data_IF_065122057259
#
_entry.id   IF_065122057259
#
_cell.length_a   1.000
_cell.length_b   1.000
_cell.length_c   1.000
_cell.angle_alpha   90.00
_cell.angle_beta   90.00
_cell.angle_gamma   90.00
#
_symmetry.space_group_name_H-M   'P 1'
#
loop_
_entity.id
_entity.type
_entity.pdbx_description
1 polymer ?
#
# COMPACT_ATOMS: atom_id res chain seq x y z
N UNK A 1 38.88 -17.78 -12.91
CA UNK A 1 37.40 -17.02 -12.63
C UNK A 1 37.38 -16.03 -13.35
N UNK A 2 36.13 -15.73 -13.64
CA UNK A 2 35.75 -14.48 -14.75
C UNK A 2 36.36 -13.43 -14.57
N UNK A 3 36.68 -12.63 -15.37
CA UNK A 3 37.28 -11.40 -15.37
C UNK A 3 36.65 -10.51 -14.57
N UNK A 4 35.62 -10.05 -14.37
CA UNK A 4 34.76 -8.95 -13.50
C UNK A 4 35.48 -9.41 -12.20
N UNK A 5 35.80 -11.22 -11.98
CA UNK A 5 35.97 -10.80 -10.55
C UNK A 5 37.63 -10.33 -10.20
N UNK A 6 38.67 -10.65 -11.16
CA UNK A 6 39.79 -10.38 -10.84
C UNK A 6 39.87 -8.71 -10.79
N UNK A 7 39.04 -8.60 -11.85
CA UNK A 7 38.80 -6.99 -11.96
C UNK A 7 38.30 -6.18 -10.29
N UNK A 8 37.11 -6.74 -9.93
CA UNK A 8 36.94 -6.48 -8.44
C UNK A 8 37.42 -6.37 -7.47
N UNK A 9 39.00 -7.46 -7.05
CA UNK A 9 39.42 -7.94 -6.30
C UNK A 9 40.57 -6.65 -6.41
N UNK A 10 40.87 -6.68 -7.84
CA UNK A 10 41.79 -4.92 -7.85
C UNK A 10 41.17 -3.93 -7.45
N UNK A 11 40.07 -3.69 -7.65
CA UNK A 11 39.58 -2.33 -7.30
C UNK A 11 38.71 -2.46 -5.78
N UNK A 12 38.48 -3.21 -5.46
CA UNK A 12 37.83 -3.19 -4.02
C UNK A 12 38.60 -3.00 -2.79
N UNK A 13 39.77 -2.89 -2.64
CA UNK A 13 40.64 -2.14 -1.63
C UNK A 13 40.92 -1.00 -1.93
N UNK A 14 40.53 -0.53 -2.49
CA UNK A 14 40.46 1.12 -3.21
C UNK A 14 39.65 2.14 -1.73
N UNK A 15 40.08 3.54 -1.31
CA UNK A 15 39.18 4.11 -0.73
C UNK A 15 38.00 4.72 -0.61
N UNK A 16 38.10 4.88 -2.23
CA UNK A 16 36.49 5.29 -2.55
C UNK A 16 35.75 4.32 -3.43
N UNK A 17 36.30 3.09 -3.42
CA UNK A 17 35.51 1.64 -4.06
C UNK A 17 33.84 1.95 -3.75
N UNK A 18 33.14 1.76 -4.75
CA UNK A 18 31.52 1.89 -4.96
C UNK A 18 31.29 0.67 -5.92
N UNK A 19 30.39 -0.18 -5.22
CA UNK A 19 29.77 -1.26 -5.83
C UNK A 19 28.67 -0.91 -7.01
N UNK A 20 28.22 0.03 -6.69
CA UNK A 20 27.59 0.58 -8.36
C UNK A 20 28.40 1.17 -9.25
N UNK A 21 29.09 2.31 -8.87
CA UNK A 21 29.93 2.72 -10.10
C UNK A 21 30.67 1.32 -10.76
N UNK A 22 31.63 0.67 -10.05
CA UNK A 22 32.38 -1.12 -10.48
C UNK A 22 31.15 -1.33 -11.21
N UNK A 23 30.02 -1.54 -11.05
CA UNK A 23 28.95 -2.57 -11.90
C UNK A 23 29.10 -1.64 -12.81
N UNK A 24 28.36 0.03 -12.94
CA UNK A 24 28.23 0.46 -13.97
C UNK A 24 29.35 0.68 -14.77
N UNK A 25 30.62 0.93 -14.98
CA UNK A 25 31.84 0.37 -15.99
C UNK A 25 32.36 -0.78 -16.23
N UNK A 26 31.76 -2.08 -15.23
CA UNK A 26 32.09 -3.30 -15.84
C UNK A 26 30.49 -4.19 -16.35
N UNK A 27 29.97 -3.50 -16.37
CA UNK A 27 28.77 -3.87 -17.04
C UNK A 27 28.62 -5.18 -17.54
N UNK A 28 29.36 -5.11 -18.72
CA UNK A 28 29.04 -6.47 -19.29
C UNK A 28 29.82 -7.68 -19.70
N UNK A 29 30.93 -7.28 -18.13
CA UNK A 29 31.41 -8.37 -17.77
C UNK A 29 31.37 -9.23 -16.81
N UNK A 30 30.36 -8.86 -16.08
CA UNK A 30 29.27 -9.31 -14.64
C UNK A 30 27.86 -10.25 -15.52
N UNK A 31 28.26 -11.17 -15.10
CA UNK A 31 27.26 -12.24 -16.00
C UNK A 31 26.08 -12.07 -15.39
N UNK A 32 24.79 -12.20 -15.80
CA UNK A 32 23.33 -11.81 -15.50
C UNK A 32 22.45 -11.21 -16.65
N UNK A 33 21.12 -11.35 -17.01
CA UNK A 33 20.60 -10.78 -18.13
C UNK A 33 19.54 -10.05 -17.81
N UNK A 34 19.86 -9.01 -16.62
CA UNK A 34 19.27 -8.20 -16.28
C UNK A 34 20.24 -7.14 -15.22
N UNK A 35 20.03 -5.92 -14.96
CA UNK A 35 21.03 -5.34 -13.72
C UNK A 35 20.82 -5.51 -12.65
N UNK A 36 19.57 -5.97 -12.29
CA UNK A 36 19.51 -6.95 -10.34
C UNK A 36 20.21 -7.77 -10.90
N UNK A 37 20.25 -8.81 -11.73
CA UNK A 37 20.94 -10.12 -11.62
C UNK A 37 22.10 -9.67 -11.43
N UNK A 38 22.72 -9.10 -11.83
CA UNK A 38 24.26 -8.52 -12.13
C UNK A 38 24.61 -7.78 -10.45
N UNK A 39 23.95 -6.56 -10.20
CA UNK A 39 23.96 -6.24 -8.83
C UNK A 39 23.96 -7.36 -7.45
N UNK A 40 23.25 -8.47 -8.15
CA UNK A 40 23.16 -9.19 -6.52
C UNK A 40 24.50 -10.02 -6.54
N UNK A 41 25.02 -10.76 -8.01
CA UNK A 41 26.10 -11.05 -8.16
C UNK A 41 27.49 -10.76 -7.55
N UNK A 42 27.56 -9.61 -7.89
CA UNK A 42 28.48 -8.33 -7.46
C UNK A 42 28.84 -8.37 -5.94
N UNK A 43 27.46 -7.84 -5.00
CA UNK A 43 26.85 -8.05 -3.59
C UNK A 43 27.21 -9.56 -3.23
N UNK A 44 26.95 -10.52 -3.61
CA UNK A 44 27.57 -11.66 -3.25
C UNK A 44 28.60 -12.19 -3.06
N UNK A 45 29.48 -11.64 -4.28
CA UNK A 45 30.85 -11.20 -4.24
C UNK A 45 31.72 -10.73 -3.41
N UNK A 46 31.37 -9.57 -2.68
CA UNK A 46 31.77 -8.85 -1.82
C UNK A 46 31.47 -9.52 -0.18
N UNK A 47 30.29 -9.62 -0.27
CA UNK A 47 29.88 -10.31 0.85
C UNK A 47 31.03 -11.48 1.29
N UNK A 48 30.68 -12.17 0.00
CA UNK A 48 32.02 -13.46 0.58
C UNK A 48 33.47 -13.01 0.80
N UNK A 49 34.08 -12.26 0.00
CA UNK A 49 35.45 -10.81 0.29
C UNK A 49 35.34 -10.81 2.00
N UNK A 50 34.03 -10.67 2.10
CA UNK A 50 34.37 -9.52 3.53
C UNK A 50 34.30 -10.96 4.44
N UNK A 51 33.01 -12.30 4.68
CA UNK A 51 33.68 -13.47 5.62
C UNK A 51 34.45 -13.98 5.11
N UNK A 52 35.64 -14.33 4.44
CA UNK A 52 37.07 -14.78 4.27
C UNK A 52 38.11 -13.87 4.63
N UNK A 53 37.72 -12.90 5.34
CA UNK A 53 38.63 -11.75 5.96
C UNK A 53 40.04 -11.72 5.49
N UNK A 54 38.95 -11.10 4.06
CA UNK A 54 40.31 -9.89 3.17
C UNK A 54 39.62 -8.64 3.39
N UNK A 55 40.31 -8.10 4.23
CA UNK A 55 40.12 -6.91 5.09
C UNK A 55 40.24 -5.66 4.52
N UNK A 56 39.32 -4.97 3.98
CA UNK A 56 40.07 -3.21 3.98
C UNK A 56 41.25 -2.92 4.89
N UNK A 57 42.53 -2.43 5.00
CA UNK A 57 43.47 -2.36 5.31
C UNK A 57 43.74 -0.70 5.54
N UNK A 58 42.67 -0.10 6.34
CA UNK A 58 42.58 1.15 7.19
C UNK A 58 42.34 1.13 8.70
N UNK A 59 43.41 1.70 9.21
CA UNK A 59 44.41 2.05 10.47
C UNK A 59 42.88 2.63 10.89
N UNK A 60 42.05 1.72 12.24
CA UNK A 60 41.58 2.44 13.38
C UNK A 60 41.64 0.59 14.33
N UNK A 61 42.37 0.93 15.34
CA UNK A 61 42.28 0.24 16.19
C UNK A 61 41.14 0.37 17.47
N UNK A 62 40.25 -0.47 16.68
CA UNK A 62 39.03 -0.75 18.11
C UNK A 62 39.33 -2.43 18.01
N UNK A 63 39.76 -2.95 19.21
CA UNK A 63 39.52 -4.17 19.58
C UNK A 63 38.16 -4.37 20.56
N UNK A 64 37.35 -4.86 19.13
CA UNK A 64 35.94 -4.95 19.39
C UNK A 64 35.63 -6.21 18.27
N UNK A 65 35.76 -7.42 18.89
CA UNK A 65 35.41 -8.71 18.14
C UNK A 65 33.39 -8.88 18.07
N UNK A 66 33.03 -8.85 16.77
CA UNK A 66 31.54 -9.19 16.90
C UNK A 66 31.36 -10.64 17.20
N UNK A 67 30.44 -10.69 18.50
CA UNK A 67 30.19 -11.44 19.23
C UNK A 67 29.00 -12.42 18.36
N UNK A 68 27.71 -11.57 18.17
CA UNK A 68 27.06 -11.43 17.59
C UNK A 68 26.09 -10.63 16.91
N UNK A 69 25.54 -10.48 15.56
CA UNK A 69 24.10 -8.98 15.04
C UNK A 69 23.15 -10.39 14.30
N UNK A 70 22.28 -10.15 14.87
CA UNK A 70 20.88 -10.32 14.08
C UNK A 70 19.79 -9.31 14.18
N UNK A 71 18.37 -9.73 13.46
CA UNK A 71 17.49 -8.91 12.56
C UNK A 71 16.19 -9.58 13.21
N UNK A 72 15.33 -9.01 14.19
CA UNK A 72 13.87 -9.66 14.21
C UNK A 72 13.06 -8.61 14.59
N UNK A 73 12.16 -8.91 13.93
CA UNK A 73 10.58 -8.02 14.64
C UNK A 73 10.71 -6.37 14.47
N UNK A 74 11.75 -6.54 13.00
CA UNK A 74 11.81 -4.60 13.24
C UNK A 74 12.84 -3.78 13.90
N UNK A 75 13.64 -5.15 14.43
CA UNK A 75 14.71 -4.42 15.92
C UNK A 75 16.19 -5.60 15.12
N UNK A 76 17.59 -4.58 15.34
CA UNK A 76 18.35 -4.66 15.04
C UNK A 76 19.24 -5.11 16.64
N UNK A 77 19.54 -6.15 16.59
CA UNK A 77 20.38 -6.20 17.79
C UNK A 77 21.97 -7.17 17.50
N UNK A 78 22.86 -6.05 18.37
CA UNK A 78 24.26 -6.11 18.31
C UNK A 78 24.97 -6.70 19.39
N UNK A 79 25.48 -8.03 19.33
CA UNK A 79 26.45 -8.26 20.49
C UNK A 79 27.70 -8.29 20.57
N UNK A 80 28.84 -7.21 21.08
CA UNK A 80 29.84 -6.99 21.11
C UNK A 80 30.79 -7.11 22.28
N UNK A 81 32.37 -7.33 22.64
CA UNK A 81 32.90 -6.95 23.32
C UNK A 81 33.33 -5.57 22.96
N UNK A 82 33.29 -4.27 24.17
CA UNK A 82 33.67 -2.97 23.97
C UNK A 82 34.55 -2.46 24.81
N UNK A 83 35.90 -1.72 24.74
CA UNK A 83 36.77 -1.51 25.67
C UNK A 83 36.22 0.10 25.97
N UNK A 84 35.63 0.75 27.52
CA UNK A 84 35.10 1.92 27.79
C UNK A 84 36.38 2.58 28.38
N UNK A 85 36.94 3.75 28.75
CA UNK A 85 38.03 4.20 29.24
C UNK A 85 37.26 4.42 30.51
N UNK A 86 38.57 3.82 31.94
CA UNK A 86 38.56 4.08 32.74
C UNK A 86 37.34 5.82 33.71
N UNK A 87 36.47 4.91 34.22
CA UNK A 87 35.87 6.11 35.43
C UNK A 87 34.99 7.08 33.74
N UNK A 88 34.68 6.37 32.75
CA UNK A 88 33.36 6.63 31.83
C UNK A 88 32.06 6.58 31.75
N UNK A 89 31.10 7.31 32.07
CA UNK A 89 30.22 6.86 32.04
C UNK A 89 29.50 6.34 30.65
N UNK A 90 28.76 5.14 30.64
CA UNK A 90 28.35 3.97 29.36
C UNK A 90 26.95 4.80 29.39
N UNK A 91 27.02 5.85 28.44
CA UNK A 91 25.59 6.16 28.19
C UNK A 91 25.19 6.08 26.69
N UNK A 92 24.04 5.58 26.55
CA UNK A 92 23.14 5.48 24.83
C UNK A 92 24.33 6.18 23.28
N UNK A 93 24.72 6.87 23.69
CA UNK A 93 25.30 7.49 22.87
C UNK A 93 26.54 6.82 22.36
N UNK A 94 27.01 6.83 23.88
CA UNK A 94 28.55 5.73 23.67
C UNK A 94 28.38 4.31 23.54
N UNK A 95 27.21 3.72 23.15
CA UNK A 95 26.81 2.52 23.42
C UNK A 95 26.96 2.35 21.76
N UNK A 96 25.65 3.02 21.34
CA UNK A 96 25.90 3.28 19.83
C UNK A 96 27.14 3.81 19.09
N UNK A 97 28.02 4.36 19.23
CA UNK A 97 29.38 4.94 18.81
C UNK A 97 30.00 3.25 18.51
N UNK A 98 30.11 2.52 19.71
CA UNK A 98 30.91 1.65 20.30
C UNK A 98 30.53 0.35 19.28
N UNK A 99 28.93 0.22 18.83
CA UNK A 99 28.10 -0.15 18.13
C UNK A 99 27.92 -0.34 16.64
N UNK A 100 28.66 1.51 16.32
CA UNK A 100 29.22 1.77 14.95
C UNK A 100 27.70 1.66 14.72
N UNK A 101 26.80 2.31 15.56
CA UNK A 101 25.39 2.49 15.01
C UNK A 101 25.24 4.23 15.09
N UNK A 102 24.36 4.37 13.70
CA UNK A 102 24.00 6.15 13.45
C UNK A 102 22.54 6.67 14.24
N UNK A 103 23.46 7.18 15.31
CA UNK A 103 22.11 7.96 15.96
C UNK A 103 21.11 8.96 15.40
N UNK A 104 20.92 9.07 14.36
CA UNK A 104 20.07 9.70 13.30
C UNK A 104 19.09 8.82 12.91
N UNK A 105 19.64 7.02 12.48
CA UNK A 105 18.73 6.27 11.72
C UNK A 105 18.14 5.22 12.86
N UNK A 106 19.00 5.43 13.75
CA UNK A 106 18.82 4.34 15.40
C UNK A 106 17.91 4.84 15.99
N UNK A 107 16.90 4.12 17.21
CA UNK A 107 16.65 4.66 18.20
C UNK A 107 17.53 3.67 19.07
N UNK A 108 17.85 3.47 20.02
CA UNK A 108 18.24 2.48 21.09
C UNK A 108 16.55 2.12 22.21
N UNK A 109 16.37 0.97 21.74
CA UNK A 109 15.15 0.20 22.45
C UNK A 109 15.84 -0.05 23.82
N UNK A 110 17.03 -1.28 23.79
CA UNK A 110 17.18 -1.58 25.09
C UNK A 110 19.19 -2.04 25.37
N UNK A 111 19.69 -1.82 26.08
CA UNK A 111 21.09 -2.09 26.05
C UNK A 111 20.93 -3.02 27.68
N UNK A 112 22.08 -3.29 27.59
CA UNK A 112 23.04 -4.71 28.59
C UNK A 112 24.45 -4.82 28.54
N UNK A 113 25.64 -4.15 29.31
CA UNK A 113 26.21 -4.17 29.77
C UNK A 113 27.06 -5.27 30.77
N UNK A 114 27.85 -6.32 30.60
CA UNK A 114 28.20 -7.31 31.58
C UNK A 114 30.07 -6.43 31.96
N UNK A 115 30.45 -6.30 32.83
CA UNK A 115 31.54 -5.54 33.30
C UNK A 115 33.08 -6.61 33.60
N UNK A 116 34.13 -6.99 32.49
CA UNK A 116 35.08 -7.83 32.93
C UNK A 116 36.22 -7.04 33.27
N UNK A 117 37.05 -7.37 33.98
CA UNK A 117 38.49 -7.44 33.54
C UNK A 117 39.67 -8.04 33.14
N UNK A 118 40.57 -7.64 32.22
CA UNK A 118 41.43 -8.68 31.64
C UNK A 118 42.59 -7.64 32.25
N UNK A 119 43.74 -8.72 32.82
CA UNK A 119 44.89 -8.22 32.95
C UNK A 119 45.68 -8.62 31.51
N UNK A 120 46.69 -7.36 31.37
CA UNK A 120 47.43 -7.22 30.02
C UNK A 120 48.66 -7.25 30.33
N UNK A 121 49.80 -7.62 29.16
CA UNK A 121 51.11 -7.92 29.55
C UNK A 121 51.32 -6.59 29.99
N UNK A 122 52.28 -6.52 31.29
CA UNK A 122 52.70 -4.93 32.06
C UNK A 122 51.56 -4.73 33.35
N UNK A 123 50.90 -5.47 33.99
CA UNK A 123 50.35 -5.38 34.84
C UNK A 123 49.43 -4.11 34.63
N UNK A 124 48.85 -3.73 33.41
CA UNK A 124 47.77 -3.00 33.04
C UNK A 124 46.49 -3.59 33.16
N UNK A 125 45.92 -3.11 34.01
CA UNK A 125 44.00 -3.56 33.64
C UNK A 125 43.72 -3.06 32.71
N UNK A 126 42.73 -3.87 32.28
CA UNK A 126 41.69 -3.52 30.51
C UNK A 126 40.65 -3.48 31.15
N UNK A 127 39.45 -2.61 31.38
CA UNK A 127 38.08 -3.03 31.37
C UNK A 127 37.69 -3.27 30.20
N UNK A 128 36.73 -3.91 30.30
CA UNK A 128 36.25 -4.78 29.59
C UNK A 128 34.59 -5.13 29.43
N UNK A 129 34.52 -4.38 28.66
CA UNK A 129 32.09 -4.84 28.64
C UNK A 129 31.82 -5.72 27.49
N UNK A 130 30.97 -6.98 27.51
CA UNK A 130 30.43 -7.56 26.64
C UNK A 130 28.82 -6.67 26.25
N UNK A 131 28.26 -6.18 25.53
CA UNK A 131 27.56 -4.95 25.09
C UNK A 131 27.01 -5.89 24.60
N UNK A 132 25.42 -5.85 24.45
CA UNK A 132 24.07 -5.96 23.89
C UNK A 132 23.48 -4.87 23.49
N UNK A 133 23.17 -4.55 22.58
CA UNK A 133 22.13 -3.19 22.27
C UNK A 133 21.22 -3.56 21.64
N UNK A 134 19.91 -3.19 21.64
CA UNK A 134 19.05 -3.50 20.78
C UNK A 134 18.31 -2.45 20.23
N UNK A 135 18.19 -1.86 18.91
CA UNK A 135 18.00 -0.51 18.05
C UNK A 135 16.44 -1.07 17.13
N UNK A 136 16.05 -0.05 16.83
CA UNK A 136 14.91 0.36 15.94
C UNK A 136 15.30 1.52 15.17
N UNK A 137 14.34 1.32 13.82
CA UNK A 137 14.42 2.53 12.99
C UNK A 137 13.81 3.30 13.67
N UNK A 138 14.61 4.96 13.46
CA UNK A 138 13.78 6.01 14.35
C UNK A 138 12.41 6.75 13.14
N UNK A 139 12.93 6.19 11.77
CA UNK A 139 11.97 6.53 10.92
C UNK A 139 10.27 6.05 10.89
N UNK A 140 9.54 6.80 11.31
CA UNK A 140 8.22 6.18 11.65
C UNK A 140 7.87 5.89 10.12
N UNK A 141 8.07 5.30 9.61
CA UNK A 141 6.96 5.19 8.01
C UNK A 141 5.28 5.41 8.13
N UNK A 142 5.12 5.69 8.67
CA UNK A 142 3.12 6.30 8.59
C UNK A 142 3.71 7.38 7.57
N UNK A 143 2.45 7.51 7.05
CA UNK A 143 2.50 8.54 6.05
C UNK A 143 1.83 9.96 7.18
N UNK A 144 2.46 11.24 6.56
CA UNK A 144 2.29 12.43 7.50
C UNK A 144 1.81 13.29 6.83
N UNK A 145 1.09 14.06 7.52
CA UNK A 145 0.40 15.55 6.75
C UNK A 145 1.64 15.78 5.82
N UNK A 146 3.04 16.52 6.38
CA UNK A 146 4.06 16.61 5.27
C UNK A 146 4.09 15.96 4.14
N UNK A 147 4.39 14.27 4.24
CA UNK A 147 4.21 13.93 2.87
C UNK A 147 3.05 13.53 1.83
N UNK A 148 1.98 14.45 2.75
CA UNK A 148 0.34 14.28 1.69
C UNK A 148 0.69 15.99 1.24
N UNK A 149 1.33 17.07 1.51
CA UNK A 149 1.12 18.75 1.60
C UNK A 149 2.69 18.49 0.11
N UNK A 150 3.94 17.51 0.34
CA UNK A 150 5.10 17.21 -0.48
C UNK A 150 4.17 16.91 -1.95
N UNK A 151 3.67 15.62 -1.51
CA UNK A 151 2.93 14.97 -2.73
C UNK A 151 2.05 15.94 -3.45
N UNK A 152 1.23 16.92 -3.07
CA UNK A 152 0.89 17.93 -3.70
C UNK A 152 1.28 19.00 -3.89
N UNK A 153 2.54 19.18 -3.70
CA UNK A 153 3.66 20.42 -3.95
C UNK A 153 4.07 20.04 -5.49
N UNK A 154 4.47 18.33 -5.64
CA UNK A 154 4.70 17.80 -6.45
C UNK A 154 4.01 17.79 -7.88
N UNK A 155 2.51 17.66 -7.39
CA UNK A 155 1.88 17.62 -8.80
C UNK A 155 1.25 18.94 -8.84
N UNK A 156 1.50 18.90 -10.64
CA UNK A 156 1.04 20.12 -11.06
C UNK A 156 -0.70 20.00 -11.17
N UNK A 157 -1.46 20.58 -10.17
CA UNK A 157 -2.96 20.41 -10.56
C UNK A 157 -3.83 21.72 -11.11
N UNK A 158 -2.57 22.84 -11.44
CA UNK A 158 -2.77 23.63 -11.81
C UNK A 158 -3.87 23.44 -13.28
N UNK A 159 -3.55 22.27 -14.09
CA UNK A 159 -3.79 22.16 -15.50
C UNK A 159 -5.09 21.62 -15.19
N UNK A 160 -5.40 21.19 -14.08
CA UNK A 160 -7.00 19.90 -13.87
C UNK A 160 -7.86 20.98 -13.49
N UNK A 161 -7.28 22.02 -12.91
CA UNK A 161 -8.44 23.27 -12.20
C UNK A 161 -8.57 24.43 -13.60
N UNK A 162 -8.57 23.71 -14.58
CA UNK A 162 -9.31 24.24 -15.75
C UNK A 162 -10.81 24.62 -15.30
N UNK A 163 -11.08 26.01 -14.61
CA UNK A 163 -12.60 26.26 -14.36
C UNK A 163 -13.25 26.08 -15.81
N UNK A 164 -13.93 24.86 -15.88
CA UNK A 164 -14.93 24.55 -16.61
C UNK A 164 -16.41 25.19 -16.58
N UNK A 165 -16.75 25.77 -17.65
CA UNK A 165 -17.90 26.64 -17.60
C UNK A 165 -18.96 25.76 -16.72
N UNK A 166 -19.45 26.40 -16.04
CA UNK A 166 -20.83 26.03 -15.30
C UNK A 166 -21.16 24.60 -15.77
N UNK A 167 -21.26 23.44 -15.36
CA UNK A 167 -21.61 22.33 -15.95
C UNK A 167 -23.57 22.11 -15.47
N UNK A 168 -24.39 22.27 -16.75
CA UNK A 168 -25.84 22.41 -16.58
C UNK A 168 -25.73 20.74 -16.56
N UNK A 169 -25.98 20.74 -15.25
CA UNK A 169 -26.59 18.75 -14.68
C UNK A 169 -27.62 18.62 -15.60
N UNK A 170 -27.67 17.78 -15.86
CA UNK A 170 -29.08 17.01 -16.66
C UNK A 170 -29.98 16.59 -15.55
N UNK A 171 -31.48 17.03 -15.63
CA UNK A 171 -32.35 16.61 -14.67
C UNK A 171 -33.05 15.37 -15.19
N UNK A 172 -32.44 14.21 -15.03
CA UNK A 172 -33.07 12.98 -15.48
C UNK A 172 -33.29 12.31 -14.30
N UNK A 173 -34.10 11.68 -14.90
CA UNK A 173 -35.13 10.39 -13.63
C UNK A 173 -33.89 9.76 -13.65
N UNK A 174 -33.35 9.18 -14.05
CA UNK A 174 -31.88 8.19 -14.23
C UNK A 174 -30.84 8.53 -13.56
N UNK A 175 -30.15 7.85 -12.62
CA UNK A 175 -28.56 8.00 -12.34
C UNK A 175 -27.79 6.57 -11.93
N UNK A 176 -26.77 6.70 -12.34
CA UNK A 176 -25.71 5.87 -11.98
C UNK A 176 -24.53 5.58 -10.54
N UNK A 177 -24.61 4.26 -10.70
CA UNK A 177 -23.94 3.59 -9.37
C UNK A 177 -23.07 2.73 -10.27
N UNK A 178 -21.35 3.01 -9.85
CA UNK A 178 -20.41 2.51 -9.98
C UNK A 178 -19.55 1.58 -8.80
N UNK A 179 -19.54 0.84 -8.25
CA UNK A 179 -18.93 0.19 -7.21
C UNK A 179 -18.30 -0.03 -7.65
N UNK A 180 -16.45 0.09 -7.06
CA UNK A 180 -15.26 0.38 -6.94
C UNK A 180 -15.32 -0.59 -5.70
N UNK A 181 -15.27 -1.97 -5.28
CA UNK A 181 -15.02 -3.02 -4.53
C UNK A 181 -13.46 -4.19 -4.77
N UNK A 182 -12.79 -3.99 -3.67
CA UNK A 182 -11.62 -5.41 -3.43
C UNK A 182 -10.82 -4.83 -4.75
N UNK A 183 -10.52 -3.60 -5.14
CA UNK A 183 -9.65 -3.55 -6.33
C UNK A 183 -7.99 -3.19 -6.05
N UNK A 184 -7.80 -3.65 -4.53
CA UNK A 184 -6.30 -4.05 -4.41
C UNK A 184 -5.06 -3.23 -4.86
N UNK A 185 -4.97 -2.45 -5.67
CA UNK A 185 -4.44 -1.50 -6.48
C UNK A 185 -2.81 -2.01 -4.80
N UNK A 186 -1.93 -2.16 -5.89
CA UNK A 186 -0.60 -3.02 -5.40
C UNK A 186 -0.64 -4.45 -4.80
N UNK A 187 -1.74 -5.73 -5.25
CA UNK A 187 -1.58 -7.04 -5.12
C UNK A 187 -0.74 -7.58 -6.21
N UNK A 188 0.01 -8.22 -5.89
CA UNK A 188 1.38 -8.71 -6.93
C UNK A 188 0.66 -10.66 -6.83
N UNK A 189 0.24 -10.76 -7.93
CA UNK A 189 0.08 -12.10 -8.25
C UNK A 189 1.02 -12.65 -9.31
N UNK A 190 1.30 -13.90 -9.28
CA UNK A 190 2.19 -14.77 -10.85
C UNK A 190 1.71 -15.50 -11.09
N UNK A 191 1.06 -15.45 -12.27
CA UNK A 191 0.47 -16.73 -13.53
C UNK A 191 0.94 -18.26 -12.92
N UNK A 192 2.09 -18.68 -12.49
CA UNK A 192 2.84 -20.01 -12.28
C UNK A 192 2.15 -20.24 -10.89
N UNK A 193 1.71 -19.53 -9.83
CA UNK A 193 1.02 -19.81 -8.80
C UNK A 193 -0.39 -19.71 -8.16
N UNK A 194 -1.06 -18.67 -9.29
CA UNK A 194 -1.98 -18.46 -9.20
C UNK A 194 -3.48 -18.33 -10.79
N UNK A 195 -2.63 -18.88 -11.34
CA UNK A 195 -3.13 -18.96 -13.01
C UNK A 195 -3.09 -18.23 -13.87
N UNK A 196 -3.07 -16.42 -13.01
CA UNK A 196 -3.31 -15.32 -13.78
C UNK A 196 -2.53 -14.54 -13.08
N UNK A 197 -1.38 -13.44 -13.76
CA UNK A 197 -0.81 -12.14 -13.25
C UNK A 197 -1.69 -11.48 -12.91
N UNK A 198 -1.27 -10.81 -12.08
CA UNK A 198 -1.59 -9.74 -11.39
C UNK A 198 -0.61 -8.19 -10.69
N UNK A 199 -0.44 -7.01 -11.21
CA UNK A 199 0.26 -6.19 -10.94
C UNK A 199 -0.15 -4.69 -10.56
N UNK A 200 0.63 -3.32 -10.33
CA UNK A 200 -0.38 -2.16 -10.50
C UNK A 200 -0.31 -1.99 -12.02
N UNK A 201 0.22 -2.47 -13.02
CA UNK A 201 -0.12 -2.09 -14.32
C UNK A 201 -1.28 -2.75 -14.66
N UNK A 202 -1.62 -4.06 -14.62
CA UNK A 202 -2.65 -5.06 -14.77
C UNK A 202 -3.51 -4.95 -14.04
N UNK A 203 -3.53 -3.94 -13.00
CA UNK A 203 -4.60 -3.36 -11.84
C UNK A 203 -5.27 -2.29 -12.65
N UNK A 204 -4.54 -0.84 -12.40
CA UNK A 204 -4.47 0.07 -13.88
C UNK A 204 -5.33 -0.20 -14.93
N UNK A 205 -5.24 -0.67 -16.07
CA UNK A 205 -5.36 -0.92 -17.01
C UNK A 205 -6.64 -1.87 -17.37
N UNK A 206 -6.76 -2.84 -16.20
CA UNK A 206 -8.40 -3.43 -16.11
C UNK A 206 -9.60 -2.21 -15.56
N UNK A 207 -8.95 -2.09 -14.68
CA UNK A 207 -9.98 -0.54 -14.15
C UNK A 207 -10.95 0.33 -15.13
N UNK A 208 -9.32 0.48 -15.72
CA UNK A 208 -9.76 1.75 -16.75
C UNK A 208 -10.64 1.69 -18.00
N UNK A 209 -9.96 0.05 -18.36
CA UNK A 209 -10.78 -0.45 -19.62
C UNK A 209 -12.25 -0.87 -18.73
N UNK A 210 -12.79 -0.68 -17.82
CA UNK A 210 -13.74 -1.23 -17.38
C UNK A 210 -14.67 -0.02 -17.33
N UNK A 211 -14.05 1.35 -16.78
CA UNK A 211 -14.67 2.54 -16.71
C UNK A 211 -15.09 2.86 -18.33
N UNK A 212 -14.09 2.60 -19.14
CA UNK A 212 -14.74 3.36 -20.36
C UNK A 212 -15.33 2.33 -20.95
N UNK A 213 -15.65 0.70 -20.84
CA UNK A 213 -16.62 0.29 -21.05
C UNK A 213 -18.29 1.09 -20.80
N UNK A 214 -17.96 1.17 -19.21
CA UNK A 214 -19.01 1.56 -18.87
C UNK A 214 -19.52 3.54 -19.30
N UNK A 215 -18.74 3.73 -19.45
CA UNK A 215 -18.90 5.10 -20.60
C UNK A 215 -19.37 4.92 -21.95
N UNK A 216 -18.87 4.04 -22.48
CA UNK A 216 -19.03 3.71 -23.94
C UNK A 216 -20.82 3.53 -23.58
N UNK A 217 -21.23 2.32 -22.65
CA UNK A 217 -22.90 2.13 -23.05
C UNK A 217 -23.67 3.33 -22.55
N UNK A 218 -23.14 4.23 -21.48
CA UNK A 218 -23.61 5.52 -21.27
C UNK A 218 -24.09 6.55 -21.56
N UNK A 219 -23.03 6.39 -23.27
CA UNK A 219 -22.78 7.97 -23.79
C UNK A 219 -23.76 8.35 -24.38
N UNK A 220 -25.12 7.35 -24.72
CA UNK A 220 -26.50 7.74 -25.05
C UNK A 220 -27.90 7.55 -24.63
N UNK A 221 -27.82 7.95 -23.24
CA UNK A 221 -28.16 7.90 -22.00
C UNK A 221 -28.15 9.03 -21.08
N UNK A 222 -28.93 9.37 -20.86
CA UNK A 222 -29.18 10.97 -19.47
C UNK A 222 -29.29 10.45 -18.09
N UNK A 223 -28.15 10.56 -17.43
CA UNK A 223 -28.09 10.18 -15.77
C UNK A 223 -28.32 12.17 -15.17
N UNK A 224 -28.58 12.15 -13.93
CA UNK A 224 -28.72 13.47 -13.45
C UNK A 224 -27.76 13.34 -12.54
N UNK A 225 -27.02 11.99 -12.15
CA UNK A 225 -25.96 12.07 -10.83
C UNK A 225 -25.19 10.72 -11.53
N UNK A 226 -24.11 10.29 -10.59
CA UNK A 226 -22.93 9.60 -10.91
C UNK A 226 -22.56 9.05 -9.75
N UNK A 227 -22.61 8.48 -8.95
CA UNK A 227 -21.95 7.58 -7.40
C UNK A 227 -20.89 6.48 -7.75
N UNK A 228 -19.98 7.15 -7.52
CA UNK A 228 -18.92 6.34 -7.97
C UNK A 228 -18.66 5.78 -6.13
N UNK A 229 -19.29 4.43 -5.99
CA UNK A 229 -18.97 3.64 -4.31
C UNK A 229 -17.56 3.28 -4.32
N UNK A 230 -16.80 3.72 -3.65
CA UNK A 230 -15.21 3.25 -3.52
C UNK A 230 -15.33 2.07 -1.59
N UNK A 231 -15.96 0.99 -2.03
CA UNK A 231 -16.65 0.35 -0.84
C UNK A 231 -15.56 -0.34 -0.54
N UNK A 232 -14.56 0.03 0.31
CA UNK A 232 -13.07 -0.45 0.56
C UNK A 232 -12.13 -1.53 -0.13
N UNK A 233 -11.07 -1.42 0.34
CA UNK A 233 -10.03 -2.24 0.01
C UNK A 233 -9.63 -1.82 -1.64
N UNK A 234 -9.59 -0.81 -1.65
CA UNK A 234 -9.06 0.18 -2.97
C UNK A 234 -7.48 0.03 -3.03
N UNK A 235 -6.89 -0.10 -2.14
CA UNK A 235 -5.19 -0.14 -1.80
C UNK A 235 -5.55 -1.52 -0.94
N UNK A 236 -4.28 -2.44 -1.37
CA UNK A 236 -3.87 -3.49 -0.92
C UNK A 236 -3.03 -3.54 0.30
N UNK A 237 -2.02 -2.26 0.86
CA UNK A 237 -2.07 -2.36 1.88
C UNK A 237 -1.76 -0.82 2.86
N UNK A 238 -1.87 -0.97 4.08
CA UNK A 238 -2.21 -0.28 4.90
C UNK A 238 -0.56 0.84 5.76
N UNK A 239 0.21 0.35 5.40
CA UNK A 239 1.59 0.46 5.51
C UNK A 239 2.86 0.00 4.33
N UNK A 240 3.74 0.32 5.15
CA UNK A 240 5.35 0.05 4.17
C UNK A 240 5.87 -1.28 4.31
N UNK A 241 5.41 -1.82 5.86
CA UNK A 241 5.46 -3.01 5.92
C UNK A 241 5.10 -4.27 5.00
N UNK A 242 4.14 -3.34 4.28
CA UNK A 242 3.14 -4.55 3.01
C UNK A 242 2.04 -5.07 4.18
N UNK A 243 1.63 -4.88 5.13
CA UNK A 243 0.59 -5.34 6.25
C UNK A 243 -0.84 -4.49 6.01
N UNK A 244 -1.78 -5.13 6.13
CA UNK A 244 -3.36 -4.63 6.14
C UNK A 244 -3.22 -4.35 7.60
N UNK A 245 -4.26 -3.26 7.77
CA UNK A 245 -4.69 -2.65 8.81
C UNK A 245 -4.72 -3.10 10.37
N UNK A 246 -4.59 -4.69 10.61
CA UNK A 246 -4.46 -5.45 10.98
C UNK A 246 -3.22 -6.26 11.40
N UNK A 247 -2.18 -5.70 10.83
CA UNK A 247 -1.17 -6.37 10.62
C UNK A 247 -0.63 -7.72 9.85
N UNK A 248 -1.69 -8.10 9.39
CA UNK A 248 -1.49 -9.16 8.01
C UNK A 248 -0.77 -8.85 6.88
N UNK A 249 0.82 -9.71 6.91
CA UNK A 249 1.45 -9.57 5.82
C UNK A 249 0.79 -9.78 4.31
N UNK A 250 1.02 -9.08 3.21
CA UNK A 250 0.31 -9.04 2.34
C UNK A 250 1.70 -9.47 1.07
N UNK A 251 1.80 -9.33 0.12
CA UNK A 251 2.16 -9.60 -1.22
C UNK A 251 1.97 -8.77 -1.99
N UNK A 252 2.87 -7.90 -1.82
CA UNK A 252 2.77 -6.28 -2.66
C UNK A 252 3.56 -6.13 -3.84
N UNK A 253 3.00 -5.62 -5.11
CA UNK A 253 3.77 -4.96 -6.41
C UNK A 253 4.41 -3.43 -5.84
N UNK A 254 5.75 -3.47 -4.83
CA UNK A 254 6.38 -2.28 -4.64
C UNK A 254 6.30 -1.87 -3.39
N UNK A 255 6.10 -0.71 -3.01
CA UNK A 255 6.25 -0.10 -2.06
C UNK A 255 5.17 1.19 -1.95
N UNK A 256 4.45 1.10 -0.33
CA UNK A 256 3.42 2.03 -0.75
C UNK A 256 3.03 3.03 -0.94
N UNK A 257 4.33 3.88 -1.54
CA UNK A 257 4.72 5.70 -1.99
C UNK A 257 4.14 5.08 -3.81
N UNK A 258 4.58 3.95 -4.05
CA UNK A 258 4.53 3.71 -5.56
C UNK A 258 3.05 2.96 -5.65
N UNK A 259 2.85 2.35 -4.93
CA UNK A 259 1.12 1.91 -5.04
C UNK A 259 0.34 3.24 -4.63
N UNK A 260 0.45 4.09 -4.00
CA UNK A 260 -0.46 5.02 -3.70
C UNK A 260 -0.39 6.13 -4.83
N UNK A 261 0.59 6.36 -5.51
CA UNK A 261 0.29 7.10 -6.83
C UNK A 261 -0.09 6.48 -8.13
N UNK A 262 -0.11 5.07 -7.73
CA UNK A 262 -0.58 4.26 -9.27
C UNK A 262 -2.50 4.58 -8.68
N UNK A 263 -2.66 4.33 -7.51
CA UNK A 263 -4.27 4.38 -6.81
C UNK A 263 -4.72 5.70 -7.37
N UNK A 264 -3.87 6.77 -6.93
CA UNK A 264 -4.39 7.77 -7.28
C UNK A 264 -4.14 8.61 -7.96
N UNK A 265 -3.93 8.49 -9.24
CA UNK A 265 -3.35 9.03 -10.91
C UNK A 265 -4.75 7.67 -11.87
N UNK A 266 -4.90 6.11 -11.07
CA UNK A 266 -5.68 5.63 -11.80
C UNK A 266 -7.16 6.02 -11.23
N UNK A 267 -7.43 6.56 -10.13
CA UNK A 267 -8.82 6.86 -9.54
C UNK A 267 -9.21 8.22 -10.62
N UNK A 268 -7.87 9.11 -10.32
CA UNK A 268 -8.21 10.53 -10.90
C UNK A 268 -8.28 10.43 -12.71
N UNK A 269 -7.92 9.50 -13.53
CA UNK A 269 -8.24 9.08 -14.42
C UNK A 269 -9.66 8.34 -14.78
N UNK A 270 -10.17 7.62 -14.11
CA UNK A 270 -11.27 7.24 -14.05
C UNK A 270 -12.73 8.35 -14.26
N UNK A 271 -12.36 8.98 -12.76
CA UNK A 271 -13.02 10.13 -12.86
C UNK A 271 -13.45 11.18 -13.62
N UNK A 272 -11.93 11.52 -14.47
CA UNK A 272 -12.07 12.10 -15.65
C UNK A 272 -12.25 11.66 -16.80
N UNK A 273 -12.69 10.42 -17.17
CA UNK A 273 -13.88 9.61 -18.10
C UNK A 273 -14.95 9.81 -18.03
N UNK A 274 -15.28 9.31 -16.76
CA UNK A 274 -16.99 9.88 -16.30
C UNK A 274 -17.45 11.09 -16.34
N UNK A 275 -17.01 12.57 -16.26
CA UNK A 275 -17.02 13.56 -16.54
C UNK A 275 -17.62 14.08 -17.78
N UNK A 276 -16.95 13.22 -18.83
CA UNK A 276 -17.82 12.73 -20.08
C UNK A 276 -19.18 12.89 -20.53
N UNK A 277 -19.83 12.39 -19.24
CA UNK A 277 -21.29 11.69 -19.04
C UNK A 277 -22.28 13.25 -18.46
N UNK A 278 -21.50 14.25 -18.14
CA UNK A 278 -22.24 15.42 -18.26
C UNK A 278 -23.16 15.34 -16.85
N UNK A 279 -22.75 14.06 -15.96
CA UNK A 279 -23.94 14.28 -14.55
C UNK A 279 -22.78 14.72 -13.55
N UNK A 280 -24.08 14.80 -12.60
CA UNK A 280 -23.57 15.49 -11.53
C UNK A 280 -22.37 13.92 -10.13
N UNK A 281 -21.02 14.08 -10.61
CA UNK A 281 -20.56 12.91 -9.42
C UNK A 281 -20.70 13.17 -8.18
N UNK A 282 -20.55 12.27 -7.72
CA UNK A 282 -20.69 11.62 -6.00
C UNK A 282 -19.49 10.75 -6.04
N UNK A 283 -18.55 10.62 -4.97
CA UNK A 283 -17.31 10.28 -4.63
C UNK A 283 -17.49 9.63 -2.86
N UNK A 284 -18.44 8.58 -2.88
CA UNK A 284 -18.38 7.75 -1.32
C UNK A 284 -17.20 6.78 -0.64
N UNK A 285 -16.72 7.31 0.62
CA UNK A 285 -15.31 6.24 0.75
C UNK A 285 -15.86 5.77 1.75
N UNK A 286 -15.85 3.94 1.63
CA UNK A 286 -15.97 3.16 3.00
C UNK A 286 -14.22 2.51 3.35
N UNK A 287 -14.20 2.28 4.09
CA UNK A 287 -12.93 1.94 4.99
C UNK A 287 -12.97 0.54 4.54
N UNK A 288 -11.62 -0.29 3.69
CA UNK A 288 -11.87 -1.66 3.95
C UNK A 288 -11.17 -2.01 4.81
N UNK A 289 -10.93 -3.06 5.49
CA UNK A 289 -9.81 -3.99 5.98
C UNK A 289 -8.49 -3.88 5.83
N UNK A 290 -8.16 -3.83 4.50
CA UNK A 290 -6.57 -3.67 4.32
C UNK A 290 -6.17 -2.33 3.90
N UNK A 291 -7.01 -1.23 4.04
CA UNK A 291 -6.48 0.50 3.52
C UNK A 291 -7.07 0.80 4.46
N UNK A 292 -7.97 0.88 5.50
CA UNK A 292 -8.28 1.96 6.53
C UNK A 292 -8.23 3.57 6.67
N UNK A 293 -6.10 3.14 6.70
CA UNK A 293 -6.06 4.63 6.74
C UNK A 293 -5.39 5.20 5.56
N UNK A 294 -4.98 4.18 4.74
CA UNK A 294 -4.41 4.93 3.63
C UNK A 294 -5.70 4.84 2.28
N UNK A 295 -6.13 4.23 2.21
CA UNK A 295 -7.63 4.38 2.04
C UNK A 295 -8.68 5.78 2.30
N UNK A 296 -8.89 6.27 3.33
CA UNK A 296 -9.07 7.70 3.61
C UNK A 296 -8.06 8.97 3.06
N UNK A 297 -6.88 8.34 3.38
CA UNK A 297 -6.20 9.62 2.71
C UNK A 297 -6.05 9.36 1.37
N UNK A 298 -6.24 8.37 0.50
CA UNK A 298 -6.40 8.62 -0.92
C UNK A 298 -7.69 9.31 -1.26
N UNK A 299 -8.73 8.79 -0.73
CA UNK A 299 -10.05 10.07 -0.71
C UNK A 299 -9.89 11.37 -0.28
N UNK A 300 -9.33 11.55 0.63
CA UNK A 300 -9.10 13.13 0.81
C UNK A 300 -7.73 13.44 -0.40
N UNK A 301 -7.12 13.01 -1.05
CA UNK A 301 -6.44 12.98 -2.04
C UNK A 301 -7.15 13.75 -3.13
N UNK A 302 -8.34 12.65 -3.48
CA UNK A 302 -8.79 12.49 -4.39
C UNK A 302 -9.62 13.69 -4.58
N UNK A 303 -10.64 14.25 -3.16
CA UNK A 303 -11.36 15.21 -3.25
C UNK A 303 -10.49 16.82 -3.12
N UNK A 304 -9.33 16.72 -2.65
CA UNK A 304 -8.50 17.68 -3.05
C UNK A 304 -7.97 18.43 -4.70
N UNK A 305 -7.89 17.04 -5.74
CA UNK A 305 -7.69 17.09 -6.77
C UNK A 305 -9.03 17.52 -7.38
N UNK A 306 -10.22 16.81 -6.77
CA UNK A 306 -11.23 17.26 -7.90
C UNK A 306 -12.32 18.05 -7.04
N UNK A 307 -12.66 19.43 -6.99
CA UNK A 307 -12.98 20.19 -6.16
C UNK A 307 -14.50 20.13 -6.78
N UNK A 308 -14.55 20.23 -8.10
CA UNK A 308 -15.83 19.86 -8.96
C UNK A 308 -16.76 18.90 -8.26
N UNK A 309 -16.59 17.76 -7.24
CA UNK A 309 -17.01 17.09 -6.99
C UNK A 309 -17.61 16.57 -6.05
N UNK A 310 -18.70 16.27 -5.66
CA UNK A 310 -18.92 15.90 -4.41
C UNK A 310 -18.48 14.34 -3.53
N UNK A 311 -17.48 14.70 -2.42
CA UNK A 311 -17.69 13.77 -2.04
C UNK A 311 -17.85 13.51 -0.74
N UNK A 312 -17.96 12.38 0.01
CA UNK A 312 -18.47 11.67 1.43
C UNK A 312 -17.46 11.08 1.74
N UNK A 313 -16.09 11.37 2.69
CA UNK A 313 -15.28 11.23 3.11
C UNK A 313 -15.17 11.09 4.70
N UNK A 314 -16.51 10.98 5.16
CA UNK A 314 -16.37 10.33 6.56
C UNK A 314 -16.32 8.95 6.94
N UNK A 315 -15.73 8.96 7.83
CA UNK A 315 -14.70 7.30 8.63
C UNK A 315 -16.29 6.67 8.87
N UNK A 316 -17.54 7.15 8.38
CA UNK A 316 -18.62 5.92 8.72
C UNK A 316 -18.38 4.86 7.97
N UNK A 317 -18.47 3.56 8.66
CA UNK A 317 -18.29 2.08 8.17
C UNK A 317 -19.67 1.81 7.28
N UNK A 318 -20.85 2.58 7.54
CA UNK A 318 -22.02 2.61 6.68
C UNK A 318 -22.66 3.72 6.13
N UNK A 319 -22.94 3.56 4.99
CA UNK A 319 -23.52 5.00 4.31
C UNK A 319 -24.39 4.24 4.01
N UNK A 320 -25.29 5.49 2.97
CA UNK A 320 -25.92 5.25 2.07
C UNK A 320 -26.41 6.42 0.91
N UNK A 321 -26.82 5.94 -0.31
CA UNK A 321 -27.64 7.00 -0.81
C UNK A 321 -29.14 7.04 -1.40
N UNK A 322 -29.69 8.27 -1.23
CA UNK A 322 -31.12 8.16 -1.07
C UNK A 322 -31.77 8.72 -2.23
N UNK A 323 -32.03 8.36 -3.25
CA UNK A 323 -32.73 9.48 -4.65
C UNK A 323 -33.85 8.67 -4.95
N UNK A 324 -34.93 9.50 -4.72
CA UNK A 324 -36.84 9.60 -4.69
C UNK A 324 -36.74 8.51 -4.11
N UNK A 325 -37.40 7.60 -4.66
CA UNK A 325 -37.84 6.19 -4.17
C UNK A 325 -37.06 5.05 -3.70
N UNK A 326 -35.25 5.24 -4.40
CA UNK A 326 -34.50 4.21 -4.25
C UNK A 326 -33.38 4.51 -2.93
N UNK A 327 -33.17 3.58 -2.10
CA UNK A 327 -32.07 3.86 -0.68
C UNK A 327 -31.35 2.83 -1.26
N UNK A 328 -30.08 2.89 -1.23
CA UNK A 328 -29.13 2.02 -1.39
C UNK A 328 -27.82 1.93 -0.06
N UNK A 329 -28.15 0.94 0.44
CA UNK A 329 -26.92 0.83 1.84
C UNK A 329 -25.67 0.22 1.09
N UNK A 330 -24.75 1.23 1.54
CA UNK A 330 -22.94 0.87 1.17
C UNK A 330 -22.19 0.79 2.39
N UNK A 331 -21.40 -0.89 2.83
CA UNK A 331 -20.84 -0.95 3.19
C UNK A 331 -19.75 -1.65 3.05
N UNK A 332 -18.40 -1.97 3.43
CA UNK A 332 -17.00 -2.75 3.01
C UNK A 332 -17.41 -4.50 3.15
N UNK A 333 -18.21 -4.78 4.36
CA UNK A 333 -18.84 -6.09 4.62
C UNK A 333 -18.10 -7.10 5.67
N UNK A 334 -16.77 -6.30 6.39
CA UNK A 334 -15.90 -6.73 6.90
C UNK A 334 -16.47 -7.10 8.39
N UNK A 335 -17.48 -6.53 8.84
CA UNK A 335 -18.07 -6.23 10.54
C UNK A 335 -17.87 -7.76 11.12
N UNK A 336 -17.85 -7.86 12.08
CA UNK A 336 -17.92 -8.91 13.11
C UNK A 336 -19.29 -9.51 13.37
N UNK A 337 -20.06 -8.44 13.34
CA UNK A 337 -22.13 -8.41 14.01
C UNK A 337 -22.63 -7.70 12.87
N UNK A 338 -22.13 -8.29 12.07
CA UNK A 338 -22.98 -7.35 10.72
C UNK A 338 -24.78 -8.33 10.16
N UNK A 339 -25.32 -7.30 10.33
CA UNK A 339 -26.75 -7.37 10.40
C UNK A 339 -27.06 -7.14 8.80
N UNK A 340 -26.78 -8.01 7.98
CA UNK A 340 -27.20 -7.80 6.55
C UNK A 340 -28.60 -7.30 6.24
N UNK A 341 -28.56 -5.73 5.68
CA UNK A 341 -29.65 -5.26 5.54
C UNK A 341 -30.12 -4.79 6.57
N UNK A 342 -30.70 -5.48 7.66
CA UNK A 342 -31.26 -4.77 8.61
C UNK A 342 -30.56 -3.31 9.50
N UNK A 343 -28.95 -3.36 9.51
CA UNK A 343 -28.70 -2.15 9.92
C UNK A 343 -29.13 -0.76 9.03
N UNK A 344 -29.61 -0.78 7.65
CA UNK A 344 -30.15 0.37 7.00
C UNK A 344 -31.26 0.57 7.67
N UNK A 345 -32.11 -0.02 8.21
CA UNK A 345 -33.58 0.23 8.94
C UNK A 345 -33.67 1.23 10.31
N UNK A 346 -32.48 0.83 10.52
CA UNK A 346 -31.68 1.68 11.87
C UNK A 346 -31.29 2.74 11.68
N UNK A 347 -30.58 2.54 10.76
CA UNK A 347 -29.54 4.02 10.83
C UNK A 347 -29.89 5.18 9.89
N UNK A 348 -30.62 4.77 9.15
CA UNK A 348 -31.71 5.11 7.78
C UNK A 348 -32.69 5.35 8.07
N UNK A 349 -33.57 5.55 9.37
CA UNK A 349 -34.96 5.47 9.51
C UNK A 349 -35.98 6.15 8.32
N UNK A 350 -35.63 7.36 8.35
CA UNK A 350 -36.64 8.63 7.35
C UNK A 350 -36.18 7.78 6.25
N UNK A 351 -35.47 7.75 5.56
CA UNK A 351 -34.64 7.43 4.28
C UNK A 351 -35.46 6.25 3.59
N UNK A 352 -35.13 5.12 4.55
CA UNK A 352 -36.07 3.58 4.31
C UNK A 352 -37.44 3.85 4.30
N UNK A 353 -38.08 4.76 5.34
CA UNK A 353 -40.02 4.84 5.50
C UNK A 353 -40.30 6.15 4.19
N UNK A 354 -39.36 6.45 3.26
CA UNK A 354 -39.98 7.38 2.14
C UNK A 354 -39.11 6.46 0.50
N UNK A 355 -38.37 5.13 1.15
CA UNK A 355 -37.81 4.25 -0.02
C UNK A 355 -39.33 2.97 -0.39
N UNK A 356 -39.44 2.66 -1.41
CA UNK A 356 -40.01 1.49 -2.30
C UNK A 356 -38.79 0.57 -2.48
N UNK A 357 -37.69 0.64 -2.94
CA UNK A 357 -37.19 -0.28 -3.29
C UNK A 357 -35.08 0.16 -2.66
N UNK A 358 -34.82 -0.87 -2.03
CA UNK A 358 -34.10 -0.48 -0.81
C UNK A 358 -33.20 -1.81 -1.24
N UNK A 359 -31.89 -1.48 -1.25
CA UNK A 359 -30.76 -2.70 -2.23
C UNK A 359 -29.43 -2.42 -0.66
N UNK A 360 -28.73 -3.05 -0.54
CA UNK A 360 -27.37 -3.09 0.03
C UNK A 360 -26.23 -4.08 -0.99
N UNK A 361 -25.30 -2.82 -0.82
CA UNK A 361 -23.87 -3.38 -1.58
C UNK A 361 -22.93 -3.42 -0.67
N UNK A 362 -22.23 -4.51 -0.98
CA UNK A 362 -20.98 -4.80 -0.04
C UNK A 362 -19.88 -5.49 -1.16
N UNK A 363 -18.64 -5.06 -0.54
CA UNK A 363 -17.38 -5.67 -1.08
C UNK A 363 -17.00 -7.15 -0.29
N UNK A 364 -15.54 -7.17 0.15
CA UNK A 364 -15.02 -7.95 0.90
C UNK A 364 -14.58 -9.71 0.73
N UNK A 365 -15.85 -10.61 0.61
CA UNK A 365 -16.00 -11.59 0.23
C UNK A 365 -15.29 -11.76 -1.37
N UNK A 366 -15.54 -11.40 -2.17
CA UNK A 366 -14.77 -11.12 -3.26
C UNK A 366 -15.49 -12.45 -4.33
N UNK A 367 -17.09 -12.64 -4.01
CA UNK A 367 -17.88 -13.55 -4.91
C UNK A 367 -19.27 -12.50 -4.82
N UNK A 368 -19.86 -12.47 -6.16
CA UNK A 368 -21.19 -12.07 -6.13
C UNK A 368 -21.97 -12.91 -5.70
N UNK A 369 -22.78 -12.18 -4.59
CA UNK A 369 -24.47 -13.39 -4.35
C UNK A 369 -25.08 -12.12 -4.13
N UNK A 370 -26.72 -12.21 -4.71
CA UNK A 370 -27.74 -11.45 -4.31
C UNK A 370 -28.74 -12.12 -3.21
N UNK A 371 -29.02 -11.80 -2.30
CA UNK A 371 -30.10 -12.54 -1.33
C UNK A 371 -30.47 -11.65 -0.91
N UNK A 372 -32.17 -12.24 -0.64
CA UNK A 372 -33.17 -10.73 0.28
C UNK A 372 -32.79 -11.54 1.78
N UNK A 373 -32.71 -10.47 2.83
CA UNK A 373 -32.86 -10.18 4.28
C UNK A 373 -33.81 -9.00 4.46
N UNK A 374 -35.32 -9.60 5.12
CA UNK A 374 -36.46 -8.82 5.56
C UNK A 374 -36.59 -7.89 4.71
N UNK A 375 -36.79 -8.65 3.34
CA UNK A 375 -36.81 -7.54 2.31
C UNK A 375 -36.52 -6.52 1.44
N UNK A 376 -35.06 -6.52 1.84
CA UNK A 376 -33.93 -5.73 1.51
C UNK A 376 -33.18 -6.61 0.36
N UNK A 377 -32.90 -6.64 -0.64
CA UNK A 377 -31.87 -7.22 -1.37
C UNK A 377 -30.30 -6.72 -0.85
N UNK A 378 -29.67 -7.80 -0.49
CA UNK A 378 -28.21 -7.82 -0.18
C UNK A 378 -27.42 -8.44 -1.29
N UNK A 379 -26.58 -7.50 -1.76
CA UNK A 379 -25.47 -7.84 -2.73
C UNK A 379 -23.99 -7.74 -2.66
N UNK A 380 -23.82 -9.00 -2.51
CA UNK A 380 -21.97 -8.35 -2.40
C UNK A 380 -21.42 -8.87 -3.89
N UNK A 381 -20.28 -7.91 -4.01
CA UNK A 381 -20.14 -7.63 -5.67
C UNK A 381 -18.96 -8.55 -6.02
N UNK A 382 -18.56 -8.63 -7.42
CA UNK A 382 -17.15 -9.07 -8.21
C UNK A 382 -16.27 -8.05 -7.69
N UNK A 383 -15.16 -8.68 -7.14
CA UNK A 383 -13.61 -7.98 -7.10
C UNK A 383 -13.18 -7.86 -7.85
N UNK A 384 -12.74 -6.46 -8.25
CA UNK A 384 -12.35 -5.72 -9.16
C UNK A 384 -10.47 -6.61 -9.15
N UNK A 385 -10.14 -7.06 -8.45
CA UNK A 385 -8.72 -7.33 -7.85
C UNK A 385 -8.28 -8.78 -8.88
N UNK A 386 -7.10 -9.31 -9.10
CA UNK A 386 -6.82 -10.62 -9.53
C UNK A 386 -6.93 -11.41 -8.12
N UNK A 387 -6.55 -13.12 -8.18
CA UNK A 387 -6.30 -13.80 -7.22
C UNK A 387 -5.35 -14.05 -6.34
N UNK A 388 -5.43 -13.16 -5.56
CA UNK A 388 -3.73 -13.60 -4.40
C UNK A 388 -3.67 -15.36 -4.51
N UNK A 389 -2.26 -15.51 -3.95
CA UNK A 389 -2.02 -17.12 -3.74
C UNK A 389 -2.72 -17.53 -2.72
N UNK A 390 -2.70 -16.44 -1.59
CA UNK A 390 -4.10 -17.03 -0.56
C UNK A 390 -5.57 -17.97 -1.11
N UNK A 391 -5.96 -16.82 -1.77
CA UNK A 391 -7.33 -17.35 -2.07
C UNK A 391 -7.40 -18.85 -3.43
N UNK A 392 -6.51 -18.50 -4.14
CA UNK A 392 -5.69 -19.71 -4.94
C UNK A 392 -5.98 -20.80 -3.96
N UNK A 393 -4.77 -20.86 -3.00
CA UNK A 393 -4.41 -21.91 -2.25
C UNK A 393 -5.85 -22.49 -1.49
N UNK A 394 -6.57 -21.63 -1.20
CA UNK A 394 -7.81 -22.23 0.07
C UNK A 394 -9.24 -22.40 -1.67
N UNK A 395 -8.76 -22.41 -2.65
CA UNK A 395 -9.87 -23.10 -3.79
C UNK A 395 -10.39 -21.79 -4.57
N UNK A 396 -10.62 -20.29 -3.59
CA UNK A 396 -11.56 -19.34 -4.07
C UNK A 396 -11.52 -19.26 -5.41
N UNK A 397 -12.56 -19.51 -6.42
CA UNK A 397 -12.60 -18.95 -7.70
C UNK A 397 -13.83 -18.66 -7.79
N UNK A 398 -13.71 -17.37 -8.06
CA UNK A 398 -14.75 -15.94 -8.67
C UNK A 398 -14.18 -15.47 -9.45
N UNK A 399 -15.24 -14.76 -10.43
CA UNK A 399 -15.36 -14.34 -11.70
C UNK A 399 -14.59 -12.92 -10.90
N UNK A 400 -13.65 -11.95 -11.42
CA UNK A 400 -13.32 -10.93 -11.21
C UNK A 400 -14.02 -9.85 -12.58
N UNK A 401 -14.65 -8.60 -11.85
CA UNK A 401 -14.76 -7.28 -12.95
C UNK A 401 -15.53 -6.15 -12.15
N UNK A 402 -15.97 -5.16 -13.27
CA UNK A 402 -16.91 -4.06 -12.32
C UNK A 402 -18.03 -4.84 -12.16
N UNK A 403 -19.15 -4.07 -11.69
CA UNK A 403 -20.10 -4.09 -11.92
C UNK A 403 -20.88 -2.59 -11.83
N UNK A 404 -21.69 -2.47 -12.40
CA UNK A 404 -22.16 -0.80 -11.90
C UNK A 404 -23.80 -1.06 -12.63
N UNK A 405 -24.74 -0.02 -11.66
CA UNK A 405 -26.49 -0.45 -11.91
C UNK A 405 -26.46 1.36 -12.54
N UNK A 406 -27.39 0.75 -13.32
CA UNK A 406 -28.58 1.68 -13.55
C UNK A 406 -29.81 1.90 -13.04
N UNK A 407 -29.93 3.06 -12.04
CA UNK A 407 -31.48 2.91 -11.21
C UNK A 407 -32.53 4.21 -12.05
N UNK A 408 -33.59 4.12 -11.70
CA UNK A 408 -34.63 5.07 -12.17
C UNK A 408 -34.81 5.41 -10.47
N UNK A 409 -34.74 7.09 -10.46
CA UNK A 409 -35.55 7.41 -9.13
C UNK A 409 -36.80 6.76 -8.26
N UNK A 410 -37.78 6.57 -9.28
CA UNK A 410 -39.08 6.18 -9.06
C UNK A 410 -39.60 4.77 -9.01
N UNK A 411 -38.88 4.04 -10.21
CA UNK A 411 -39.00 1.99 -10.41
C UNK A 411 -38.02 1.63 -10.02
N UNK A 412 -36.99 2.18 -9.53
CA UNK A 412 -35.58 1.53 -9.25
C UNK A 412 -34.79 0.71 -10.03
N UNK A 413 -34.21 -0.36 -10.21
CA UNK A 413 -33.17 -0.93 -10.55
C UNK A 413 -33.59 -1.24 -12.16
N UNK A 414 -33.13 -0.83 -12.90
CA UNK A 414 -33.42 -0.79 -14.20
C UNK A 414 -32.02 -1.57 -15.42
N UNK A 415 -31.24 -1.63 -14.83
CA UNK A 415 -29.83 -2.54 -15.54
C UNK A 415 -28.81 -2.24 -14.38
N UNK A 416 -28.66 -3.98 -15.29
CA UNK A 416 -26.96 -4.32 -14.09
C UNK A 416 -25.89 -4.48 -14.89
N UNK A 417 -24.62 -3.79 -15.07
CA UNK A 417 -23.70 -3.75 -15.77
C UNK A 417 -22.70 -4.74 -15.43
N UNK A 418 -22.05 -5.26 -16.05
CA UNK A 418 -20.80 -5.98 -15.52
C UNK A 418 -19.38 -6.11 -17.11
N UNK A 419 -18.83 -5.68 -16.76
CA UNK A 419 -16.94 -5.51 -17.31
C UNK A 419 -16.28 -6.89 -16.34
N UNK A 420 -16.68 -8.25 -17.19
CA UNK A 420 -15.44 -9.20 -16.91
C UNK A 420 -13.68 -8.92 -17.10
N UNK A 421 -13.35 -8.89 -16.39
CA UNK A 421 -10.96 -9.51 -16.31
C UNK A 421 -10.59 -10.82 -16.88
#
# INVERSE_FOLDING_TARGET
MGDWKEKLLSEYDKPDFNNISFLNENYDLVPGLTRDNKRRRVKYFINKLNADGIKNKDNDKSIGTVNSVSFSNGQFISDKIIEVAQGQLITPEIIMKAHNLDSNIWEVVSYKNNYYQSQAKENKIIELYQSKVVVKPKVSNELTFNDIDNYFATKNFSDRIKVKSPIIYNNADEFLEIDTADLHCGLLAWRNETGSDYDLQICSDKFLAGIKDIVDRAKDKTFSDIYICGLGDILHIDNDKNETTKGTLQQADGRLTKIFDFAFDTMNTAIDYLRSLNARIHYMYLAGNHDRTTGYFLAKCLQLANPDIDFDITPNPQKAIHVGNVLIGLTHGDMPKYNKGTWIINDFRKEFGQSHFVEEHCGHIHTEEAKIYNGIVVRSLLAQCGNSYWEHQQGYRSQRGIMCFVWNKEIGLRETWYYYY
#
